data_IF_254515681441
#
_entry.id   IF_254515681441
#
_cell.length_a   1.000
_cell.length_b   1.000
_cell.length_c   1.000
_cell.angle_alpha   90.00
_cell.angle_beta   90.00
_cell.angle_gamma   90.00
#
_symmetry.space_group_name_H-M   'P 1'
#
loop_
_entity.id
_entity.type
_entity.pdbx_description
1 polymer ?
#
# COMPACT_ATOMS: atom_id res chain seq x y z
N UNK A 1 -8.05 7.28 14.80
CA UNK A 1 -8.57 5.88 14.34
C UNK A 1 -9.07 5.78 13.41
N UNK A 2 -10.05 6.83 12.67
CA UNK A 2 -10.32 6.66 11.70
C UNK A 2 -9.14 6.89 10.24
N UNK A 3 -8.01 7.10 10.17
CA UNK A 3 -7.06 7.59 9.63
C UNK A 3 -6.04 5.76 9.54
N UNK A 4 -5.93 5.08 10.50
CA UNK A 4 -5.84 3.75 10.91
C UNK A 4 -6.72 3.07 9.87
N UNK A 5 -7.87 2.81 10.39
CA UNK A 5 -8.79 1.45 9.83
C UNK A 5 -9.03 2.25 8.68
N UNK A 6 -9.31 2.96 7.57
CA UNK A 6 -9.06 3.53 6.33
C UNK A 6 -7.82 3.27 5.35
N UNK A 7 -6.61 3.66 6.25
CA UNK A 7 -5.48 3.02 5.49
C UNK A 7 -5.28 1.47 5.63
N UNK A 8 -5.97 0.98 6.62
CA UNK A 8 -5.61 -0.32 7.04
C UNK A 8 -6.55 -0.95 5.62
N UNK A 9 -7.47 -0.76 5.67
CA UNK A 9 -8.64 -1.37 4.36
C UNK A 9 -8.31 -0.82 3.08
N UNK A 10 -7.78 0.23 2.78
CA UNK A 10 -7.95 0.77 1.28
C UNK A 10 -6.17 -0.12 0.93
N UNK A 11 -5.04 0.02 1.71
CA UNK A 11 -3.65 -1.06 1.36
C UNK A 11 -4.40 -2.22 1.24
N UNK A 12 -4.77 -2.53 2.58
CA UNK A 12 -5.28 -4.45 2.16
C UNK A 12 -5.81 -5.14 1.25
N UNK A 13 -6.78 -4.20 0.61
CA UNK A 13 -7.83 -4.22 -0.85
C UNK A 13 -6.67 -4.22 -1.61
N UNK A 14 -5.89 -2.98 -1.83
CA UNK A 14 -5.00 -2.62 -2.65
C UNK A 14 -3.91 -3.81 -3.44
N UNK A 15 -3.32 -4.45 -2.17
CA UNK A 15 -2.38 -5.33 -2.20
C UNK A 15 -2.65 -6.73 -2.75
N UNK A 16 -3.85 -6.69 -2.42
CA UNK A 16 -4.35 -8.30 -2.62
C UNK A 16 -4.55 -8.42 -4.41
N UNK A 17 -3.32 -9.70 -5.16
CA UNK A 17 -3.30 -9.69 -6.26
C UNK A 17 -1.94 -8.48 -6.52
N UNK A 18 -0.89 -8.30 -5.91
CA UNK A 18 0.10 -7.21 -6.78
C UNK A 18 1.09 -7.77 -6.81
N UNK A 19 2.08 -6.85 -7.32
CA UNK A 19 3.17 -7.43 -7.57
C UNK A 19 4.32 -8.39 -6.62
N UNK A 20 4.18 -7.09 -5.42
CA UNK A 20 4.53 -7.66 -4.07
C UNK A 20 3.57 -9.17 -3.02
N UNK A 21 2.75 -8.85 -3.38
CA UNK A 21 2.02 -10.09 -3.25
C UNK A 21 2.67 -11.46 -3.99
N UNK A 22 2.36 -10.85 -5.10
CA UNK A 22 3.39 -12.36 -5.80
C UNK A 22 4.98 -12.66 -5.44
N UNK A 23 5.52 -11.59 -4.74
CA UNK A 23 6.82 -11.80 -4.17
C UNK A 23 6.96 -12.12 -2.86
N UNK A 24 5.89 -12.18 -2.32
CA UNK A 24 5.82 -12.95 -0.72
C UNK A 24 5.49 -14.32 -1.02
N UNK A 25 4.40 -14.65 -2.35
CA UNK A 25 4.79 -15.89 -2.92
C UNK A 25 5.52 -17.15 -3.28
N UNK A 26 6.52 -16.75 -4.05
CA UNK A 26 7.59 -16.98 -4.85
C UNK A 26 8.55 -17.20 -3.50
N UNK A 27 8.77 -15.76 -2.68
CA UNK A 27 9.31 -15.77 -0.69
C UNK A 27 9.12 -17.32 -0.43
N UNK A 28 8.01 -17.84 -0.56
CA UNK A 28 7.66 -18.54 0.78
C UNK A 28 7.59 -19.55 -0.61
N UNK A 29 7.46 -19.95 -1.63
CA UNK A 29 7.57 -21.28 -2.49
C UNK A 29 9.40 -21.28 -2.39
N UNK A 30 9.99 -20.41 -2.13
CA UNK A 30 11.49 -20.96 -2.49
C UNK A 30 12.18 -21.01 -0.77
N UNK A 31 11.71 -20.24 0.08
CA UNK A 31 12.76 -20.69 1.38
C UNK A 31 11.45 -21.35 2.07
N UNK A 32 10.64 -21.58 1.95
CA UNK A 32 9.49 -22.46 2.68
C UNK A 32 10.07 -21.62 4.54
N UNK A 33 10.37 -20.60 5.02
CA UNK A 33 10.63 -20.19 6.41
C UNK A 33 9.56 -19.05 6.15
N UNK A 34 8.77 -19.35 6.65
CA UNK A 34 7.67 -18.14 7.12
C UNK A 34 7.90 -16.77 7.81
N UNK A 35 8.06 -17.26 9.16
CA UNK A 35 8.65 -15.97 10.19
C UNK A 35 9.68 -15.17 9.28
N UNK A 36 10.81 -15.77 8.54
CA UNK A 36 12.04 -14.72 8.43
C UNK A 36 11.47 -13.75 7.07
N UNK A 37 10.45 -14.46 6.77
CA UNK A 37 9.97 -14.01 5.21
C UNK A 37 9.11 -12.60 6.14
N UNK A 38 8.30 -13.08 7.04
CA UNK A 38 6.92 -12.09 7.26
C UNK A 38 7.57 -10.89 8.14
N UNK A 39 9.15 -11.30 8.86
CA UNK A 39 9.84 -10.38 9.72
C UNK A 39 10.32 -8.93 8.46
N UNK A 40 11.13 -9.37 7.33
CA UNK A 40 11.88 -9.32 6.00
C UNK A 40 10.14 -7.83 5.76
N UNK A 41 9.19 -8.60 5.27
CA UNK A 41 8.37 -8.08 4.80
C UNK A 41 7.77 -6.24 5.61
N UNK A 42 7.50 -7.12 7.03
CA UNK A 42 7.63 -5.85 7.76
C UNK A 42 8.24 -4.75 8.22
N UNK A 43 9.69 -5.29 8.05
CA UNK A 43 10.61 -4.13 8.11
C UNK A 43 10.69 -3.28 6.66
N UNK A 44 10.18 -4.20 5.78
CA UNK A 44 10.53 -3.28 4.17
C UNK A 44 9.31 -2.25 4.53
N UNK A 45 8.11 -2.68 4.86
CA UNK A 45 6.80 -2.08 4.92
C UNK A 45 6.77 -0.74 6.12
N UNK A 46 7.49 -0.74 6.67
CA UNK A 46 7.61 0.09 7.65
C UNK A 46 8.79 0.89 7.57
N UNK A 47 9.60 1.08 6.69
CA UNK A 47 10.36 1.82 6.15
C UNK A 47 9.69 2.52 4.90
N UNK A 48 9.39 2.23 3.71
CA UNK A 48 8.82 2.34 2.66
C UNK A 48 7.21 3.20 3.19
N UNK A 49 6.77 3.00 3.74
CA UNK A 49 5.32 3.40 4.75
C UNK A 49 5.61 4.56 5.48
N UNK A 50 6.80 4.17 6.29
CA UNK A 50 7.08 5.17 7.23
C UNK A 50 7.78 6.63 6.85
N UNK A 51 8.87 6.15 5.54
CA UNK A 51 8.90 7.39 4.52
C UNK A 51 7.94 8.49 3.86
N UNK A 52 6.89 7.58 3.17
CA UNK A 52 6.15 7.75 2.64
C UNK A 52 5.16 8.94 3.17
N UNK A 53 4.71 8.11 4.79
CA UNK A 53 3.98 8.90 5.38
C UNK A 53 4.37 10.23 5.89
N UNK A 54 5.64 10.44 6.12
CA UNK A 54 6.07 11.29 6.46
C UNK A 54 6.81 12.21 5.26
N UNK A 55 6.73 11.60 4.17
CA UNK A 55 6.65 12.91 2.98
C UNK A 55 5.31 13.27 2.84
N UNK A 56 4.28 12.59 2.84
CA UNK A 56 2.64 13.13 2.71
C UNK A 56 2.69 13.91 4.01
N UNK A 57 2.94 14.07 5.13
CA UNK A 57 2.94 14.34 6.35
C UNK A 57 4.01 16.17 5.90
N UNK A 58 5.14 16.33 5.34
CA UNK A 58 5.96 17.21 5.29
C UNK A 58 4.89 18.06 3.92
N UNK A 59 4.46 17.58 3.33
CA UNK A 59 3.86 18.13 1.83
C UNK A 59 2.83 18.64 2.47
N UNK A 60 1.38 18.18 3.47
CA UNK A 60 1.10 18.86 4.07
C UNK A 60 0.84 20.36 4.82
N UNK A 61 2.59 19.89 5.51
CA UNK A 61 2.70 21.45 6.25
C UNK A 61 3.37 22.58 5.34
N UNK A 62 3.96 22.51 4.03
CA UNK A 62 4.55 23.48 3.10
C UNK A 62 3.45 23.43 2.37
N UNK A 63 2.58 22.91 1.93
CA UNK A 63 1.34 23.71 0.72
C UNK A 63 0.51 24.08 1.18
N UNK A 64 -0.43 24.83 0.33
CA UNK A 64 -1.67 25.81 0.43
C UNK A 64 -2.84 24.48 1.16
N UNK A 65 -3.70 24.88 1.66
CA UNK A 65 -4.49 23.92 1.53
C UNK A 65 -5.12 23.62 0.14
N UNK A 66 -5.65 24.45 -0.53
CA UNK A 66 -6.07 24.59 -1.91
C UNK A 66 -4.89 23.55 -2.84
N UNK A 67 -3.66 24.16 -2.73
CA UNK A 67 -2.62 22.88 -3.59
C UNK A 67 -3.42 21.06 -3.15
N UNK A 68 -3.10 21.38 -1.38
CA UNK A 68 -2.97 20.04 -1.42
C UNK A 68 -4.43 18.98 -1.32
N UNK A 69 -5.94 19.92 -1.16
CA UNK A 69 -6.73 19.24 -1.72
C UNK A 69 -6.87 19.01 -3.31
N UNK A 70 -6.95 19.33 -3.46
CA UNK A 70 -6.25 18.99 -5.21
C UNK A 70 -5.25 17.61 -5.84
N UNK A 71 -4.84 17.67 -5.15
CA UNK A 71 -3.33 17.51 -5.34
C UNK A 71 -4.05 15.39 -4.81
N UNK A 72 -4.74 15.36 -3.46
CA UNK A 72 -5.06 14.04 -3.37
C UNK A 72 -6.23 14.06 -3.74
N UNK A 73 -7.43 14.90 -3.93
CA UNK A 73 -8.01 14.36 -5.22
C UNK A 73 -7.78 13.89 -6.63
N UNK A 74 -6.44 14.35 -7.08
CA UNK A 74 -6.01 13.65 -8.33
C UNK A 74 -5.06 12.40 -7.98
N UNK A 75 -4.71 12.14 -6.97
CA UNK A 75 -3.91 11.06 -6.58
C UNK A 75 -4.75 9.85 -6.43
N UNK A 76 -6.27 10.22 -5.43
CA UNK A 76 -7.36 8.93 -5.84
C UNK A 76 -8.26 8.84 -7.11
N UNK A 77 -8.28 9.96 -8.16
CA UNK A 77 -8.78 9.89 -9.00
C UNK A 77 -7.94 8.79 -9.89
N UNK A 78 -6.23 9.12 -10.32
CA UNK A 78 -5.31 7.77 -10.86
C UNK A 78 -5.55 6.73 -10.57
N UNK A 79 -5.64 6.83 -8.68
CA UNK A 79 -5.74 5.08 -7.85
C UNK A 79 -6.93 4.41 -8.28
N UNK A 80 -7.55 5.26 -8.41
CA UNK A 80 -9.14 4.54 -8.96
C UNK A 80 -9.10 4.13 -10.13
N UNK A 81 -8.73 4.27 -11.18
CA UNK A 81 -7.79 3.51 -12.93
C UNK A 81 -7.17 2.12 -12.81
N UNK A 82 -5.78 3.00 -11.91
CA UNK A 82 -4.67 1.92 -11.91
C UNK A 82 -4.62 0.95 -11.00
N UNK A 83 -5.62 0.43 -10.19
CA UNK A 83 -5.58 -0.48 -8.82
C UNK A 83 -6.22 -1.10 -10.18
N UNK A 84 -7.36 -0.77 -11.36
CA UNK A 84 -7.77 -1.92 -11.99
C UNK A 84 -6.85 -2.48 -12.89
N UNK A 85 -5.52 -2.01 -13.51
CA UNK A 85 -4.77 -3.09 -13.67
C UNK A 85 -4.08 -3.77 -13.18
N UNK A 86 -4.08 -4.84 -13.23
CA UNK A 86 -3.43 -6.04 -13.17
C UNK A 86 -1.55 -6.04 -12.75
N UNK A 87 -1.36 -6.30 -11.85
CA UNK A 87 0.55 -6.44 -11.90
C UNK A 87 1.29 -7.50 -12.07
N UNK A 88 2.02 -7.61 -12.57
CA UNK A 88 2.91 -8.68 -13.06
C UNK A 88 4.47 -8.79 -12.14
N UNK A 89 4.61 -9.66 -11.55
CA UNK A 89 6.31 -9.76 -11.47
C UNK A 89 7.01 -9.46 -12.17
N UNK A 90 8.05 -8.18 -12.21
CA UNK A 90 9.17 -7.81 -13.61
C UNK A 90 10.27 -8.26 -12.80
N UNK A 91 11.39 -8.70 -14.09
CA UNK A 91 12.67 -9.32 -13.60
C UNK A 91 13.92 -8.46 -12.66
N UNK A 92 13.01 -7.02 -13.10
CA UNK A 92 13.64 -6.31 -11.62
C UNK A 92 13.04 -6.67 -9.93
N UNK A 93 12.40 -7.34 -10.04
CA UNK A 93 11.49 -7.87 -8.52
C UNK A 93 12.43 -9.35 -8.01
N UNK A 94 13.20 -9.83 -9.43
CA UNK A 94 13.35 -11.15 -8.83
C UNK A 94 14.42 -11.16 -7.66
N UNK A 95 14.25 -12.25 -7.09
CA UNK A 95 14.47 -12.95 -5.56
C UNK A 95 16.34 -13.19 -6.04
N UNK A 96 17.03 -12.41 -6.08
CA UNK A 96 18.10 -12.91 -6.12
C UNK A 96 18.79 -14.65 -6.21
N UNK A 97 19.91 -15.04 -7.35
CA UNK A 97 19.89 -16.23 -6.75
C UNK A 97 20.65 -16.66 -5.61
N UNK A 98 21.85 -15.93 -5.43
CA UNK A 98 22.74 -16.32 -4.24
C UNK A 98 21.93 -15.31 -3.10
N UNK A 99 22.07 -15.91 -2.47
CA UNK A 99 21.05 -15.67 -0.55
C UNK A 99 22.45 -14.99 0.33
N UNK A 100 23.24 -14.01 -0.04
CA UNK A 100 24.72 -13.86 1.12
C UNK A 100 24.06 -13.31 2.36
N UNK A 101 22.74 -12.73 2.07
CA UNK A 101 22.02 -11.76 3.35
C UNK A 101 20.73 -12.66 3.90
N UNK A 102 21.13 -14.00 3.51
CA UNK A 102 19.82 -14.97 4.76
C UNK A 102 18.85 -14.36 4.18
N UNK A 103 17.41 -15.34 4.41
CA UNK A 103 16.00 -15.39 3.77
C UNK A 103 15.53 -13.49 4.73
N UNK A 104 15.77 -13.27 5.50
CA UNK A 104 15.04 -11.59 6.21
C UNK A 104 15.98 -10.79 5.37
N UNK A 105 17.02 -10.66 4.92
CA UNK A 105 17.64 -9.78 4.81
C UNK A 105 17.53 -9.36 2.71
N UNK A 106 17.51 -10.64 2.32
CA UNK A 106 16.70 -11.10 0.94
C UNK A 106 15.32 -10.61 0.88
N UNK A 107 14.49 -11.03 1.82
CA UNK A 107 13.00 -10.22 1.74
C UNK A 107 13.11 -8.92 2.10
N UNK A 108 13.58 -8.59 2.62
CA UNK A 108 13.56 -7.29 3.34
C UNK A 108 14.33 -6.14 2.11
N UNK A 109 15.39 -6.73 1.77
CA UNK A 109 15.49 -5.75 0.41
C UNK A 109 14.79 -6.08 -0.74
N UNK A 110 14.05 -6.83 -0.82
CA UNK A 110 13.46 -7.33 -2.68
C UNK A 110 12.14 -6.85 -2.29
N UNK A 111 11.79 -6.88 -1.34
CA UNK A 111 10.12 -6.58 -1.08
C UNK A 111 10.41 -4.91 -0.72
N UNK A 112 11.65 -3.99 0.12
CA UNK A 112 11.77 -2.95 0.05
C UNK A 112 11.35 -2.56 -1.41
N UNK A 113 12.86 -2.68 -2.22
CA UNK A 113 12.54 -2.26 -4.14
C UNK A 113 11.67 -2.74 -4.68
N UNK A 114 10.49 -3.52 -4.78
CA UNK A 114 9.44 -3.92 -5.20
C UNK A 114 9.04 -2.49 -5.13
N UNK A 115 8.59 -2.62 -3.98
CA UNK A 115 7.75 -1.43 -3.29
C UNK A 115 8.03 0.28 -3.95
N UNK A 116 8.88 0.51 -3.93
CA UNK A 116 9.60 1.52 -4.44
C UNK A 116 8.91 2.18 -5.63
N UNK A 117 8.08 3.56 -5.61
CA UNK A 117 7.73 3.61 -6.53
C UNK A 117 6.23 3.46 -6.94
N UNK A 118 5.67 2.85 -5.93
CA UNK A 118 4.70 1.90 -6.30
C UNK A 118 3.48 2.53 -6.36
N UNK A 119 1.90 2.05 -6.17
CA UNK A 119 0.73 2.38 -6.42
C UNK A 119 0.97 2.96 -4.56
N UNK A 120 1.02 1.75 -3.77
CA UNK A 120 0.78 1.88 -1.98
C UNK A 120 1.26 3.07 -1.80
N UNK A 121 2.70 3.94 -2.54
CA UNK A 121 3.62 4.99 -1.82
C UNK A 121 2.71 5.74 -2.07
N UNK A 122 1.92 6.34 -3.42
CA UNK A 122 1.19 7.18 -3.75
C UNK A 122 -0.02 7.22 -2.80
N UNK A 123 -1.10 6.02 -2.59
CA UNK A 123 -2.02 6.08 -1.70
C UNK A 123 -1.12 6.30 -0.25
N UNK A 124 -0.30 6.07 0.15
CA UNK A 124 0.43 6.37 1.93
C UNK A 124 0.80 7.72 1.85
N UNK A 125 1.11 8.26 0.79
CA UNK A 125 1.48 9.79 1.18
C UNK A 125 0.17 10.87 0.67
N UNK A 126 -1.01 10.40 0.34
CA UNK A 126 -2.08 11.00 -0.29
C UNK A 126 -3.72 10.58 1.30
N UNK A 127 -2.95 9.84 2.06
CA UNK A 127 -3.35 9.21 3.04
C UNK A 127 -3.29 10.09 4.30
N UNK A 128 -1.33 10.59 4.61
CA UNK A 128 -0.82 11.22 5.76
C UNK A 128 -1.32 12.53 4.86
N UNK A 129 -1.09 13.21 3.75
CA UNK A 129 -1.69 14.63 3.04
C UNK A 129 -2.83 14.75 4.53
N UNK A 130 -3.86 13.96 3.84
CA UNK A 130 -5.02 13.61 3.66
C UNK A 130 -5.83 13.91 5.46
N UNK A 131 -5.20 13.24 6.34
CA UNK A 131 -5.50 13.03 7.45
C UNK A 131 -4.51 13.79 8.43
N UNK A 132 -3.70 14.34 8.53
CA UNK A 132 -2.57 15.39 9.10
C UNK A 132 -2.46 13.93 10.66
N UNK A 133 -2.50 12.91 10.08
CA UNK A 133 -2.22 11.97 11.56
C UNK A 133 -1.14 10.79 10.67
N UNK A 134 0.15 10.84 10.91
CA UNK A 134 1.56 10.13 10.70
C UNK A 134 1.38 8.73 11.04
N UNK A 135 1.37 8.94 12.64
CA UNK A 135 1.23 7.55 13.27
C UNK A 135 0.01 6.57 12.88
N UNK A 136 -1.03 6.87 12.53
CA UNK A 136 -2.42 6.41 12.33
C UNK A 136 -2.53 6.03 10.89
N UNK A 137 -1.92 6.47 9.87
CA UNK A 137 -1.61 6.19 8.36
C UNK A 137 -0.43 5.08 8.52
N UNK A 138 0.62 5.15 8.97
CA UNK A 138 2.20 4.01 8.83
C UNK A 138 1.59 3.05 9.51
N UNK A 139 0.71 2.73 10.41
CA UNK A 139 0.72 1.77 11.23
C UNK A 139 -0.92 1.24 10.96
N UNK A 140 -1.60 2.11 10.13
CA UNK A 140 -2.75 1.21 9.18
C UNK A 140 -2.31 0.49 7.75
N UNK A 141 -1.41 1.27 7.02
CA UNK A 141 -0.94 1.00 5.86
C UNK A 141 -0.18 -0.37 5.89
N UNK A 142 0.70 -0.27 7.06
CA UNK A 142 1.58 -1.34 7.48
C UNK A 142 0.85 -2.50 8.16
N UNK A 143 -0.33 -2.19 8.97
CA UNK A 143 -1.25 -3.48 9.02
C UNK A 143 -2.01 -4.09 7.55
N UNK A 144 -2.36 -3.33 6.88
CA UNK A 144 -3.39 -3.81 5.75
C UNK A 144 -2.20 -4.40 4.95
N UNK A 145 -0.86 -3.80 4.37
CA UNK A 145 -0.27 -4.97 3.85
C UNK A 145 0.54 -6.12 4.49
N UNK A 146 0.22 -5.97 5.49
CA UNK A 146 0.53 -7.57 6.51
C UNK A 146 -0.60 -8.57 6.60
N UNK A 147 -1.70 -8.26 6.66
CA UNK A 147 -2.85 -8.53 6.39
C UNK A 147 -3.32 -9.29 5.35
N UNK A 148 -2.79 -8.77 3.74
CA UNK A 148 -2.27 -9.01 2.00
C UNK A 148 -1.52 -10.23 2.18
N UNK A 149 -0.12 -10.06 2.64
CA UNK A 149 0.93 -10.79 2.44
C UNK A 149 0.73 -11.88 3.17
N UNK A 150 1.02 -12.01 4.38
CA UNK A 150 0.89 -12.87 5.17
C UNK A 150 0.21 -14.25 5.29
N UNK A 151 -1.02 -14.35 4.45
CA UNK A 151 -1.78 -15.67 4.12
C UNK A 151 -1.45 -16.13 3.64
N UNK A 152 -0.73 -15.50 2.22
CA UNK A 152 -0.03 -15.90 1.23
C UNK A 152 1.33 -16.62 1.54
N UNK A 153 2.13 -16.18 2.74
CA UNK A 153 3.62 -16.60 2.98
C UNK A 153 2.99 -17.60 3.81
N UNK A 154 2.21 -17.65 4.82
CA UNK A 154 1.60 -19.39 4.73
C UNK A 154 0.90 -20.48 4.20
N UNK A 155 -0.29 -19.98 3.52
CA UNK A 155 -0.97 -20.84 2.78
C UNK A 155 -0.17 -20.83 1.42
N UNK A 156 0.47 -20.45 0.64
CA UNK A 156 1.18 -20.40 -0.84
C UNK A 156 -0.14 -20.49 -1.63
N UNK A 157 0.34 -20.78 -2.99
CA UNK A 157 -0.11 -20.73 -4.10
C UNK A 157 -1.69 -21.51 -4.11
N UNK A 158 -2.45 -21.86 -3.17
CA UNK A 158 -3.55 -22.79 -2.82
C UNK A 158 -4.67 -21.81 -2.55
N UNK A 159 -3.96 -21.03 -2.03
CA UNK A 159 -4.67 -19.87 -1.05
C UNK A 159 -4.57 -18.37 -2.21
N UNK A 160 -3.90 -18.13 -3.00
CA UNK A 160 -3.72 -16.89 -3.65
C UNK A 160 -4.70 -17.28 -5.23
N UNK A 161 -5.05 -18.52 -5.52
CA UNK A 161 -5.54 -18.82 -6.13
C UNK A 161 -7.22 -18.81 -6.39
N UNK A 162 -7.52 -18.89 -5.11
CA UNK A 162 -8.95 -18.74 -4.69
C UNK A 162 -9.41 -17.63 -4.25
N UNK A 163 -8.91 -16.56 -4.66
CA UNK A 163 -8.65 -15.25 -4.30
C UNK A 163 -9.71 -14.23 -5.50
N UNK A 164 -10.83 -14.23 -5.94
CA UNK A 164 -11.31 -13.14 -6.29
C UNK A 164 -10.56 -11.86 -6.96
N UNK A 165 -9.55 -11.99 -6.88
CA UNK A 165 -8.69 -10.51 -7.38
C UNK A 165 -9.41 -9.40 -8.10
N UNK A 166 -10.42 -9.61 -9.17
CA UNK A 166 -10.94 -8.98 -10.20
C UNK A 166 -12.16 -8.41 -9.36
N UNK A 167 -12.66 -8.97 -8.63
CA UNK A 167 -14.00 -8.34 -7.28
C UNK A 167 -12.98 -7.52 -6.56
N UNK A 168 -11.91 -7.89 -5.67
CA UNK A 168 -11.19 -7.28 -4.59
C UNK A 168 -10.55 -5.94 -5.42
N UNK A 169 -10.18 -5.71 -6.36
CA UNK A 169 -9.57 -4.62 -7.32
C UNK A 169 -10.94 -3.86 -7.49
N UNK A 170 -12.17 -4.08 -7.93
CA UNK A 170 -13.16 -3.26 -8.30
C UNK A 170 -13.93 -2.68 -7.24
N UNK A 171 -13.80 -3.47 -5.63
CA UNK A 171 -14.05 -2.76 -4.57
C UNK A 171 -12.91 -1.80 -4.04
N UNK A 172 -11.52 -1.79 -4.18
CA UNK A 172 -10.39 -1.26 -3.80
C UNK A 172 -10.70 0.04 -4.64
N UNK A 173 -10.92 -0.25 -6.00
CA UNK A 173 -11.42 1.27 -7.00
C UNK A 173 -12.46 1.89 -6.80
N UNK A 174 -13.47 1.53 -6.26
CA UNK A 174 -14.50 1.89 -5.83
C UNK A 174 -14.16 2.78 -4.36
N UNK A 175 -13.73 2.09 -3.37
CA UNK A 175 -13.12 2.71 -2.21
C UNK A 175 -12.75 4.51 -2.79
N UNK A 176 -11.43 4.07 -3.92
CA UNK A 176 -10.70 5.26 -4.13
C UNK A 176 -11.88 5.93 -4.54
N UNK A 177 -12.98 5.67 -5.68
CA UNK A 177 -13.78 6.85 -5.65
C UNK A 177 -14.40 7.42 -5.08
N UNK A 178 -14.78 6.71 -4.31
CA UNK A 178 -15.41 7.33 -2.68
C UNK A 178 -14.87 8.57 -1.88
N UNK A 179 -13.38 8.40 -2.12
CA UNK A 179 -12.50 8.89 -1.44
C UNK A 179 -11.85 10.11 -2.12
N UNK A 180 -11.88 10.03 -3.50
CA UNK A 180 -11.57 10.79 -3.98
C UNK A 180 -12.88 12.23 -4.65
N UNK A 181 -13.99 11.26 -4.33
CA UNK A 181 -15.07 11.94 -4.27
C UNK A 181 -15.58 13.15 -3.52
N UNK A 182 -15.09 12.21 -1.65
CA UNK A 182 -14.80 13.28 -0.92
C UNK A 182 -14.00 14.24 -0.61
N UNK A 183 -13.24 14.12 -1.19
CA UNK A 183 -11.53 15.32 -1.11
C UNK A 183 -12.51 15.98 -2.17
N UNK A 184 -12.94 15.71 -3.56
CA UNK A 184 -13.46 16.72 -4.46
C UNK A 184 -14.27 18.05 -3.75
N UNK A 185 -15.30 17.49 -2.87
CA UNK A 185 -16.18 18.10 -2.22
C UNK A 185 -15.25 19.56 -1.00
N UNK A 186 -14.04 18.45 -0.37
CA UNK A 186 -13.33 19.52 0.79
C UNK A 186 -12.49 20.52 -0.58
N UNK A 187 -12.21 20.20 -1.89
CA UNK A 187 -11.55 20.98 -2.78
C UNK A 187 -12.41 22.19 -3.17
N UNK A 188 -13.73 21.68 -3.48
CA UNK A 188 -14.74 22.59 -4.39
C UNK A 188 -15.32 23.77 -3.27
N UNK A 189 -15.75 23.25 -1.35
CA UNK A 189 -16.63 23.59 -0.85
C UNK A 189 -15.31 24.08 0.58
N UNK A 190 -14.41 24.59 0.98
CA UNK A 190 -13.18 24.19 1.76
C UNK A 190 -13.95 24.99 2.68
N UNK A 191 -15.04 26.16 3.16
CA UNK A 191 -16.01 26.77 4.34
C UNK A 191 -16.84 25.67 4.88
N UNK A 192 -17.21 24.19 4.04
CA UNK A 192 -18.00 23.16 4.34
C UNK A 192 -17.09 22.64 5.42
N UNK A 193 -18.05 22.03 6.52
CA UNK A 193 -17.34 21.34 7.95
C UNK A 193 -16.69 20.24 7.24
N UNK A 194 -15.43 19.92 7.40
CA UNK A 194 -14.68 18.99 7.52
C UNK A 194 -15.70 17.91 7.61
N UNK A 195 -16.36 16.88 6.46
CA UNK A 195 -16.60 15.86 7.02
C UNK A 195 -15.22 14.76 7.28
N UNK A 196 -15.10 14.32 8.03
CA UNK A 196 -13.65 13.93 8.41
C UNK A 196 -12.81 14.52 9.07
#
# INVERSE_FOLDING_TARGET
>A
MQSFLVSTSVVGLAEIGDKTQLLSLVLAARYRKPIPIILGVLAATLINHGASGALGAWLASILSPNILNWAVVASFAVMAVWILIPDKLDDADAVPARDSMGVFGTTAVTFFLAEMGDKTQIVTIALAARFHEFFGVVAGTTLGMMLANVPVIYLGHKFADRLPTKAVHILAALIFVVLGGLALRTALYPDAHPMF
#
